data_IF_572503092298
#
_entry.id   IF_572503092298
#
_cell.length_a   1.000
_cell.length_b   1.000
_cell.length_c   1.000
_cell.angle_alpha   90.00
_cell.angle_beta   90.00
_cell.angle_gamma   90.00
#
_symmetry.space_group_name_H-M   'P 1'
#
loop_
_entity.id
_entity.type
_entity.pdbx_description
1 polymer ?
#
# COMPACT_ATOMS: atom_id res chain seq x y z
N UNK A 1 -9.41 -6.72 -2.71
CA UNK A 1 -8.48 -7.34 -3.99
C UNK A 1 -8.16 -8.24 -3.41
N UNK A 2 -8.23 -9.50 -4.43
CA UNK A 2 -8.16 -10.96 -4.15
C UNK A 2 -6.51 -11.14 -4.14
N UNK A 3 -5.22 -10.62 -4.21
CA UNK A 3 -4.33 -10.42 -4.06
C UNK A 3 -3.86 -9.81 -3.30
N UNK A 4 -3.67 -9.35 -2.93
CA UNK A 4 -3.04 -8.28 -1.90
C UNK A 4 -4.59 -7.45 -0.80
N UNK A 5 -5.02 -7.97 -0.26
CA UNK A 5 -6.37 -7.90 0.95
C UNK A 5 -5.77 -6.54 1.88
N UNK A 6 -6.16 -5.64 1.90
CA UNK A 6 -5.70 -4.51 2.45
C UNK A 6 -4.65 -3.61 2.33
N UNK A 7 -4.13 -4.09 1.10
CA UNK A 7 -3.52 -3.31 0.33
C UNK A 7 -3.73 -2.20 -0.38
N UNK A 8 -3.36 -0.96 -0.22
CA UNK A 8 -3.21 -0.14 -1.32
C UNK A 8 -2.48 -0.44 -2.61
N UNK A 9 -2.76 -0.09 -3.84
CA UNK A 9 -2.06 -0.46 -4.97
C UNK A 9 -2.30 1.17 -6.25
N UNK A 10 -1.71 0.78 -7.06
CA UNK A 10 -1.73 1.44 -8.22
C UNK A 10 -2.34 -0.01 -9.23
N UNK A 11 -2.98 0.63 -10.07
CA UNK A 11 -4.37 -0.36 -10.88
C UNK A 11 -3.41 -0.91 -11.74
N UNK A 12 -3.04 -2.30 -11.95
CA UNK A 12 -2.46 -3.23 -12.86
C UNK A 12 -2.78 -4.69 -12.60
N UNK A 13 -2.54 -5.19 -13.97
CA UNK A 13 -2.25 -6.90 -14.35
C UNK A 13 -1.58 -7.43 -15.13
N UNK A 14 -2.44 -8.81 -15.96
CA UNK A 14 -1.49 -9.08 -16.94
C UNK A 14 -1.28 -8.26 -17.80
N UNK A 15 -0.08 -8.19 -18.93
CA UNK A 15 -0.23 -8.00 -20.18
C UNK A 15 -0.77 -8.75 -21.33
N UNK A 16 -1.94 -9.23 -21.82
CA UNK A 16 -2.17 -10.72 -23.01
C UNK A 16 -1.31 -10.37 -23.98
N UNK A 17 -1.02 -11.83 -25.03
CA UNK A 17 -0.25 -12.22 -25.99
C UNK A 17 -0.65 -11.15 -26.97
N UNK A 18 0.08 -10.41 -27.43
CA UNK A 18 0.00 -9.13 -27.99
C UNK A 18 -0.35 -7.74 -28.16
N UNK A 19 -0.68 -7.72 -26.82
CA UNK A 19 -1.14 -6.21 -26.21
C UNK A 19 -0.11 -5.82 -25.64
N UNK A 20 -0.27 -4.41 -26.22
CA UNK A 20 0.92 -3.21 -25.87
C UNK A 20 0.63 -3.23 -24.25
N UNK A 21 1.52 -2.58 -23.33
CA UNK A 21 1.93 -2.15 -22.71
C UNK A 21 0.96 -1.68 -21.79
N UNK A 22 0.52 -0.09 -22.77
CA UNK A 22 -0.05 0.92 -22.78
C UNK A 22 -1.58 0.80 -22.69
N UNK A 23 -1.99 -0.62 -23.65
CA UNK A 23 -3.12 -0.58 -23.83
C UNK A 23 -3.40 -1.88 -22.61
N UNK A 24 -2.79 -3.09 -22.34
CA UNK A 24 -2.77 -3.59 -20.84
C UNK A 24 -3.52 -2.31 -19.49
N UNK A 25 -2.33 -1.37 -19.17
CA UNK A 25 -2.67 -0.85 -18.29
C UNK A 25 -3.64 -0.20 -18.53
N UNK A 26 -3.93 0.38 -20.06
CA UNK A 26 -6.00 1.22 -20.01
C UNK A 26 -6.67 0.25 -19.40
N UNK A 27 -6.36 -0.95 -20.32
CA UNK A 27 -7.70 -2.12 -19.81
C UNK A 27 -7.84 -2.40 -18.23
N UNK A 28 -6.72 -2.50 -17.78
CA UNK A 28 -7.08 -3.05 -16.07
C UNK A 28 -7.26 -1.60 -15.27
N UNK A 29 -6.59 -0.31 -15.91
CA UNK A 29 -7.52 0.91 -15.33
C UNK A 29 -8.86 0.93 -15.27
N UNK A 30 -9.61 0.99 -16.43
CA UNK A 30 -10.79 0.44 -16.44
C UNK A 30 -11.70 -0.76 -15.75
N UNK A 31 -10.80 -1.91 -16.09
CA UNK A 31 -11.76 -2.52 -15.05
C UNK A 31 -11.63 -2.57 -13.98
N UNK A 32 -10.38 -1.87 -13.35
CA UNK A 32 -10.72 -2.15 -11.50
C UNK A 32 -11.09 -1.07 -11.14
N UNK A 33 -11.50 -0.08 -11.50
CA UNK A 33 -11.58 1.31 -11.22
C UNK A 33 -12.88 2.55 -12.32
N UNK A 34 -12.83 1.59 -13.51
CA UNK A 34 -14.21 2.40 -14.42
C UNK A 34 -13.15 3.32 -15.15
N UNK A 35 -12.15 4.05 -15.30
CA UNK A 35 -11.44 5.03 -15.36
C UNK A 35 -11.19 4.60 -17.18
N UNK A 36 -12.39 5.43 -17.84
CA UNK A 36 -11.49 5.14 -19.81
C UNK A 36 -10.84 6.48 -20.27
N UNK A 37 -9.65 5.49 -20.69
CA UNK A 37 -8.48 6.89 -21.47
C UNK A 37 -8.80 6.73 -23.00
N UNK A 38 -8.89 8.06 -23.30
CA UNK A 38 -8.66 8.25 -24.79
C UNK A 38 -7.45 7.74 -25.26
N UNK A 39 -7.49 7.87 -26.67
CA UNK A 39 -6.60 7.28 -27.66
C UNK A 39 -5.40 8.09 -27.83
N UNK A 40 -5.86 9.68 -27.37
CA UNK A 40 -4.36 10.21 -26.75
C UNK A 40 -3.60 10.03 -25.44
N UNK A 41 -4.75 10.36 -24.83
CA UNK A 41 -3.92 9.89 -23.48
C UNK A 41 -2.93 8.74 -23.02
N UNK A 42 -3.83 7.25 -24.22
CA UNK A 42 -2.89 6.04 -23.95
C UNK A 42 -1.31 6.01 -25.34
N UNK A 43 -1.50 6.88 -26.07
CA UNK A 43 -0.27 7.48 -27.19
C UNK A 43 0.53 8.01 -26.74
N UNK A 44 0.01 9.04 -25.69
CA UNK A 44 1.07 9.65 -24.92
C UNK A 44 1.61 9.20 -23.59
N UNK A 45 1.55 8.19 -22.98
CA UNK A 45 1.93 7.24 -22.11
C UNK A 45 3.31 6.91 -21.81
N UNK A 46 3.61 7.09 -20.84
CA UNK A 46 5.34 6.87 -20.80
C UNK A 46 5.78 5.58 -19.82
N UNK A 47 6.38 4.89 -19.28
CA UNK A 47 7.11 3.86 -18.71
C UNK A 47 7.69 5.16 -17.72
N UNK A 48 7.70 4.90 -16.59
CA UNK A 48 8.20 5.37 -15.33
C UNK A 48 9.10 4.55 -14.86
N UNK A 49 8.63 3.65 -14.12
CA UNK A 49 9.60 2.27 -13.51
C UNK A 49 9.96 0.84 -14.00
N UNK A 50 10.30 0.18 -13.69
CA UNK A 50 10.23 -1.40 -14.20
C UNK A 50 10.71 -1.90 -12.63
N UNK A 51 10.09 -3.14 -11.87
CA UNK A 51 10.29 -3.54 -10.70
C UNK A 51 10.48 -4.90 -11.20
N UNK A 52 11.43 -5.74 -11.03
CA UNK A 52 11.21 -7.37 -10.39
C UNK A 52 10.42 -7.79 -9.06
N UNK A 53 9.61 -8.40 -9.27
CA UNK A 53 8.66 -8.75 -8.54
C UNK A 53 8.83 -10.60 -8.19
N UNK A 54 9.44 -10.93 -7.28
CA UNK A 54 9.89 -11.98 -6.58
C UNK A 54 8.94 -12.56 -6.05
N UNK A 55 8.26 -13.75 -5.34
CA UNK A 55 7.89 -14.99 -4.19
C UNK A 55 8.10 -15.67 -4.33
N UNK A 56 8.47 -15.99 -2.71
CA UNK A 56 9.52 -15.41 -1.94
C UNK A 56 10.59 -14.62 -2.05
N UNK A 57 10.59 -13.34 -1.63
CA UNK A 57 11.91 -12.60 -1.71
C UNK A 57 13.04 -13.23 -1.93
N UNK A 58 13.10 -14.31 -0.78
CA UNK A 58 14.10 -14.95 -0.88
C UNK A 58 13.91 -16.39 -0.57
N UNK A 59 15.16 -17.04 -1.15
CA UNK A 59 15.08 -18.73 -0.68
C UNK A 59 14.99 -19.17 -0.04
N UNK A 60 15.46 -18.46 1.06
CA UNK A 60 15.41 -19.08 2.73
C UNK A 60 14.22 -19.33 3.12
N UNK A 61 12.74 -18.77 2.61
CA UNK A 61 11.54 -18.82 2.44
C UNK A 61 10.94 -20.14 1.79
N UNK A 62 11.63 -20.65 0.60
CA UNK A 62 11.25 -21.43 0.01
C UNK A 62 11.55 -20.99 -1.56
N UNK A 63 11.15 -22.00 -2.62
CA UNK A 63 11.13 -21.89 -3.91
C UNK A 63 10.57 -21.22 -4.34
N UNK A 64 10.61 -20.07 -5.41
CA UNK A 64 10.33 -19.19 -6.21
C UNK A 64 8.75 -19.82 -6.82
N UNK A 65 7.58 -18.92 -6.18
CA UNK A 65 6.40 -19.26 -6.70
C UNK A 65 5.86 -18.29 -7.89
N UNK A 66 6.29 -16.64 -7.51
CA UNK A 66 5.83 -15.40 -9.18
C UNK A 66 7.12 -15.04 -8.76
N UNK A 67 7.20 -14.51 -10.62
CA UNK A 67 8.11 -13.71 -10.82
C UNK A 67 7.84 -13.33 -11.70
N UNK A 68 7.78 -11.47 -12.00
CA UNK A 68 6.75 -10.51 -12.63
C UNK A 68 7.95 -9.94 -12.90
N UNK A 69 7.61 -9.05 -14.10
CA UNK A 69 8.90 -8.22 -14.30
C UNK A 69 7.08 -6.91 -14.44
N UNK A 70 7.26 -5.88 -13.26
CA UNK A 70 6.26 -5.39 -13.17
C UNK A 70 6.50 -3.64 -14.00
N UNK A 71 5.98 -2.69 -15.06
CA UNK A 71 6.38 -2.03 -15.51
C UNK A 71 5.30 -0.93 -15.00
N UNK A 72 5.76 -0.14 -14.97
CA UNK A 72 4.50 1.09 -14.59
C UNK A 72 4.58 2.03 -15.29
N UNK A 73 3.43 2.43 -16.02
CA UNK A 73 3.07 3.41 -16.73
C UNK A 73 2.11 4.53 -16.05
N UNK A 74 2.82 5.67 -16.52
CA UNK A 74 2.11 7.02 -16.61
C UNK A 74 1.06 7.55 -17.51
N UNK A 75 0.15 8.28 -17.57
CA UNK A 75 -1.12 8.23 -18.28
C UNK A 75 -0.80 9.99 -17.47
N UNK A 76 -1.67 10.82 -18.92
CA UNK A 76 -1.90 12.40 -18.26
C UNK A 76 -3.50 12.79 -18.72
N UNK A 77 -3.83 12.74 -18.02
CA UNK A 77 -5.55 12.65 -17.56
C UNK A 77 -5.89 13.93 -18.34
N UNK A 78 -6.41 14.12 -19.51
CA UNK A 78 -6.74 15.40 -19.98
C UNK A 78 -7.91 16.40 -19.28
N UNK A 79 -9.04 16.17 -18.68
CA UNK A 79 -9.83 16.53 -17.59
C UNK A 79 -8.75 16.60 -15.54
N UNK A 80 -9.67 17.75 -15.24
CA UNK A 80 -9.35 17.39 -13.34
C UNK A 80 -10.15 16.35 -12.85
N UNK A 81 -9.24 15.70 -11.76
CA UNK A 81 -9.63 14.49 -11.19
C UNK A 81 -11.87 14.89 -10.43
N UNK A 82 -11.51 16.17 -10.33
CA UNK A 82 -12.76 15.88 -9.97
C UNK A 82 -14.22 16.08 -11.03
N UNK A 83 -13.21 15.57 -12.25
CA UNK A 83 -14.35 15.16 -13.35
C UNK A 83 -15.16 13.63 -13.61
N UNK A 84 -14.28 13.17 -13.08
CA UNK A 84 -14.03 11.68 -13.17
C UNK A 84 -14.90 10.53 -12.53
N UNK A 85 -15.74 10.55 -12.69
CA UNK A 85 -16.73 9.23 -12.22
C UNK A 85 -15.93 7.67 -12.06
N UNK A 86 -15.32 7.26 -10.35
CA UNK A 86 -13.94 5.58 -10.68
C UNK A 86 -16.03 4.99 -10.57
N UNK A 87 -15.41 3.95 -10.93
CA UNK A 87 -16.66 2.57 -10.85
C UNK A 87 -15.71 1.29 -10.43
N UNK A 88 -15.75 1.15 -9.43
CA UNK A 88 -15.14 0.67 -8.19
C UNK A 88 -15.42 -1.11 -8.60
N UNK A 89 -14.73 -2.37 -8.89
CA UNK A 89 -15.15 -3.84 -8.95
C UNK A 89 -14.75 -4.10 -7.50
N UNK A 90 -16.16 -4.55 -6.84
CA UNK A 90 -15.90 -4.95 -5.67
C UNK A 90 -15.26 -5.69 -4.80
N UNK A 91 -15.02 -7.10 -6.43
CA UNK A 91 -14.01 -8.01 -5.88
C UNK A 91 -12.68 -7.67 -6.10
N UNK A 92 -12.34 -6.90 -6.69
CA UNK A 92 -11.17 -6.46 -6.53
C UNK A 92 -10.37 -4.83 -6.04
N UNK A 93 -11.65 -4.14 -6.00
CA UNK A 93 -11.06 -2.54 -5.29
C UNK A 93 -12.14 -2.23 -4.33
N UNK A 94 -12.09 -2.04 -3.20
CA UNK A 94 -12.60 -1.65 -1.97
C UNK A 94 -12.53 -0.34 -1.84
N UNK A 95 -11.81 0.64 -2.10
CA UNK A 95 -11.48 1.84 -1.91
C UNK A 95 -10.07 2.22 -3.24
N UNK A 96 -10.62 3.41 -3.67
CA UNK A 96 -9.42 4.37 -4.48
C UNK A 96 -9.67 5.81 -3.82
N UNK A 97 -8.53 6.19 -4.44
CA UNK A 97 -8.27 7.80 -3.32
C UNK A 97 -7.42 8.41 -5.06
N UNK A 98 -7.64 10.24 -5.29
CA UNK A 98 -6.76 10.81 -6.17
C UNK A 98 -5.82 11.50 -5.14
N UNK A 99 -4.62 11.54 -5.19
CA UNK A 99 -3.62 12.26 -4.47
C UNK A 99 -3.05 13.04 -4.93
N UNK A 100 -3.10 14.16 -3.94
CA UNK A 100 -2.12 15.29 -4.39
C UNK A 100 -0.61 15.19 -4.70
N UNK A 101 0.16 15.91 -5.17
CA UNK A 101 1.88 16.11 -5.02
C UNK A 101 2.18 16.01 -3.45
N UNK A 102 1.48 17.02 -2.88
CA UNK A 102 1.94 17.01 -1.24
C UNK A 102 1.72 15.69 -0.68
N UNK A 103 0.57 15.07 -1.01
CA UNK A 103 0.22 13.96 -0.09
C UNK A 103 1.04 12.86 -0.61
N UNK A 104 0.97 13.09 -1.77
CA UNK A 104 2.20 11.87 -2.14
C UNK A 104 3.38 11.75 -1.25
N UNK A 105 4.08 12.96 -1.60
CA UNK A 105 5.19 13.36 -0.94
C UNK A 105 5.03 12.78 0.75
N UNK A 106 4.25 13.21 1.45
CA UNK A 106 3.42 12.68 2.62
C UNK A 106 3.58 11.34 3.05
N UNK A 107 2.87 10.50 2.02
CA UNK A 107 2.67 9.12 1.90
C UNK A 107 4.53 8.68 1.38
N UNK A 108 4.66 8.91 0.75
CA UNK A 108 6.52 8.70 0.42
C UNK A 108 7.51 8.47 1.89
N UNK A 109 7.46 9.90 2.77
CA UNK A 109 8.08 10.26 3.85
C UNK A 109 7.86 9.34 4.49
N UNK A 110 6.45 8.69 4.79
CA UNK A 110 6.24 7.70 5.92
C UNK A 110 6.83 6.58 5.97
N UNK A 111 6.68 6.30 4.17
CA UNK A 111 7.00 4.68 4.09
C UNK A 111 9.12 4.79 4.24
N UNK A 112 9.50 5.75 3.67
CA UNK A 112 10.87 5.83 4.28
C UNK A 112 11.43 6.04 5.54
N UNK A 113 10.92 6.70 6.45
CA UNK A 113 10.66 6.76 8.09
C UNK A 113 10.46 5.00 8.36
N UNK A 114 9.55 4.37 8.04
CA UNK A 114 9.24 3.03 8.49
C UNK A 114 10.15 1.62 7.90
N UNK A 115 10.91 2.19 6.95
CA UNK A 115 11.71 1.25 6.27
C UNK A 115 13.35 1.78 6.90
N UNK A 116 13.63 2.81 7.22
CA UNK A 116 15.04 3.14 8.04
C UNK A 116 14.93 2.62 9.73
N UNK A 117 13.89 2.60 10.00
CA UNK A 117 13.31 2.04 11.34
C UNK A 117 13.49 0.35 11.54
N UNK A 118 12.86 0.15 10.58
CA UNK A 118 13.11 -1.61 10.25
C UNK A 118 14.52 -1.79 9.84
N UNK A 119 15.12 -1.13 9.24
CA UNK A 119 16.74 -1.61 9.20
C UNK A 119 17.30 -1.66 9.89
N UNK A 120 17.21 -0.04 11.26
CA UNK A 120 18.28 0.16 12.35
C UNK A 120 18.03 -0.94 13.65
N UNK A 121 16.26 -1.06 13.55
CA UNK A 121 16.48 -2.77 14.40
C UNK A 121 16.96 -3.95 14.29
N UNK A 122 16.80 -4.35 12.81
CA UNK A 122 17.03 -5.72 12.27
C UNK A 122 19.16 -5.40 12.65
N UNK A 123 19.76 -4.47 12.36
CA UNK A 123 20.76 -4.18 12.97
C UNK A 123 21.22 -4.40 14.20
N UNK A 124 20.54 -3.64 15.04
CA UNK A 124 19.98 -3.87 16.44
C UNK A 124 20.71 -5.30 17.52
N UNK A 125 19.11 -5.85 16.33
CA UNK A 125 19.02 -7.53 16.58
C UNK A 125 19.95 -8.18 16.27
N UNK A 126 21.03 -8.28 15.49
CA UNK A 126 22.04 -8.70 14.55
C UNK A 126 23.15 -8.66 15.62
N UNK A 127 23.42 -7.36 16.40
CA UNK A 127 24.36 -7.44 17.63
C UNK A 127 24.29 -7.42 18.83
N UNK A 128 23.55 -8.92 19.05
CA UNK A 128 23.52 -9.50 20.33
C UNK A 128 24.78 -9.52 21.07
N UNK A 129 25.25 -9.08 22.43
CA UNK A 129 26.19 -9.06 23.64
C UNK A 129 26.47 -10.66 23.32
N UNK A 130 27.26 -11.22 23.46
CA UNK A 130 28.27 -12.71 23.60
C UNK A 130 27.26 -12.84 25.56
N UNK A 131 26.31 -13.33 25.70
CA UNK A 131 25.88 -13.69 26.50
C UNK A 131 27.21 -14.58 27.53
N UNK A 132 28.10 -14.76 28.79
CA UNK A 132 27.69 -15.41 29.77
C UNK A 132 26.94 -16.41 30.62
N UNK A 133 27.18 -17.30 30.66
CA UNK A 133 26.41 -18.79 31.30
C UNK A 133 26.33 -18.43 32.71
N UNK A 134 25.11 -18.62 33.08
CA UNK A 134 25.14 -18.66 34.66
C UNK A 134 23.46 -19.73 34.90
N UNK A 135 23.44 -20.33 35.63
CA UNK A 135 22.73 -21.56 36.14
C UNK A 135 22.12 -20.98 37.19
N UNK A 136 20.18 -21.20 36.66
CA UNK A 136 19.43 -21.97 38.15
C UNK A 136 18.60 -21.44 39.04
N UNK A 137 17.17 -21.05 38.74
CA UNK A 137 16.20 -21.44 40.18
C UNK A 137 15.48 -20.63 40.29
N UNK A 138 14.20 -21.22 40.90
CA UNK A 138 12.88 -20.75 41.67
C UNK A 138 12.01 -19.76 41.62
N UNK A 139 10.95 -19.57 41.60
CA UNK A 139 9.52 -20.15 41.81
C UNK A 139 8.57 -19.41 42.26
N UNK A 140 7.02 -19.57 42.09
CA UNK A 140 5.57 -19.78 42.80
C UNK A 140 4.80 -18.21 42.83
N UNK A 141 3.71 -18.65 41.91
CA UNK A 141 2.41 -18.58 42.39
C UNK A 141 1.83 -16.95 42.51
N UNK A 142 0.47 -16.87 41.54
CA UNK A 142 -0.19 -16.05 42.57
C UNK A 142 -1.74 -15.73 41.99
N UNK A 143 -3.00 -15.89 42.38
CA UNK A 143 -4.65 -16.19 42.23
C UNK A 143 -4.93 -14.53 41.81
N UNK A 144 -6.09 -14.26 40.89
CA UNK A 144 -7.54 -14.69 40.93
C UNK A 144 -8.43 -13.03 40.88
N UNK A 145 -8.96 -12.81 40.73
CA UNK A 145 -10.76 -11.87 40.80
C UNK A 145 -10.58 -10.79 40.10
N UNK A 146 -11.91 -10.33 39.60
CA UNK A 146 -13.45 -10.77 39.36
C UNK A 146 -13.87 -9.48 39.50
N UNK A 147 -15.48 -9.87 38.39
CA UNK A 147 -16.87 -8.71 38.73
C UNK A 147 -16.76 -7.83 37.27
N UNK A 148 -17.26 -7.67 36.77
CA UNK A 148 -19.21 -7.42 36.39
C UNK A 148 -19.59 -6.15 36.90
N UNK A 149 -20.71 -5.62 35.87
CA UNK A 149 -21.48 -4.58 36.17
C UNK A 149 -21.30 -3.31 35.33
N UNK A 150 -22.11 -3.27 33.82
CA UNK A 150 -23.65 -2.12 34.32
C UNK A 150 -23.43 -1.41 33.14
N UNK A 151 -24.57 -1.02 32.64
CA UNK A 151 -25.42 0.39 32.39
C UNK A 151 -24.22 1.51 31.65
N UNK A 152 -25.19 2.66 30.66
CA UNK A 152 -26.83 2.75 30.18
C UNK A 152 -26.58 3.71 29.38
N UNK A 153 -27.10 4.19 28.38
CA UNK A 153 -27.68 5.36 28.03
C UNK A 153 -26.69 6.31 27.01
N UNK A 154 -26.88 6.91 25.62
CA UNK A 154 -27.65 7.85 25.27
C UNK A 154 -27.20 9.62 25.42
N UNK A 155 -26.55 9.76 24.18
CA UNK A 155 -27.04 11.15 23.54
C UNK A 155 -25.73 11.13 21.73
N UNK A 156 -27.19 11.58 21.56
CA UNK A 156 -27.02 12.06 20.30
C UNK A 156 -26.50 13.09 20.01
N UNK A 157 -25.09 13.64 19.59
CA UNK A 157 -24.37 14.88 19.01
C UNK A 157 -24.92 15.06 17.41
N UNK A 158 -25.98 16.04 17.04
CA UNK A 158 -25.59 16.29 15.79
C UNK A 158 -24.41 16.82 15.31
N UNK A 159 -23.45 15.72 14.69
CA UNK A 159 -22.28 16.00 14.37
C UNK A 159 -22.11 17.11 12.68
N UNK A 160 -21.87 18.13 13.05
CA UNK A 160 -20.85 19.11 12.11
C UNK A 160 -20.47 18.09 10.34
N UNK A 161 -21.40 18.51 9.77
CA UNK A 161 -21.03 18.30 8.37
C UNK A 161 -19.93 18.89 7.61
N UNK A 162 -19.39 19.68 8.82
CA UNK A 162 -18.05 20.56 7.64
C UNK A 162 -16.83 19.86 8.26
N UNK A 163 -16.90 18.62 9.70
CA UNK A 163 -15.96 17.67 9.87
C UNK A 163 -15.36 16.71 8.90
N UNK A 164 -16.30 15.70 8.08
CA UNK A 164 -16.50 15.28 7.75
C UNK A 164 -15.65 14.53 6.28
N UNK A 165 -15.56 15.31 5.50
CA UNK A 165 -14.44 15.77 4.21
C UNK A 165 -12.74 15.16 4.22
N UNK A 166 -12.63 16.24 5.13
CA UNK A 166 -11.21 16.57 5.82
C UNK A 166 -10.64 15.35 6.95
N UNK A 167 -11.32 14.68 7.60
CA UNK A 167 -11.44 13.29 8.29
C UNK A 167 -11.02 12.40 7.44
N UNK A 168 -12.36 12.24 6.66
CA UNK A 168 -12.48 10.94 5.71
C UNK A 168 -10.89 11.12 5.20
N UNK A 169 -10.01 11.95 4.41
CA UNK A 169 -9.52 12.44 3.34
C UNK A 169 -7.91 11.67 4.55
N UNK A 170 -8.03 12.35 5.98
CA UNK A 170 -7.06 12.02 6.72
C UNK A 170 -7.12 10.53 7.23
N UNK A 171 -7.91 9.94 7.18
CA UNK A 171 -8.19 8.85 7.28
C UNK A 171 -7.85 7.80 6.20
N UNK A 172 -8.01 8.50 4.76
CA UNK A 172 -7.81 7.88 3.40
C UNK A 172 -6.02 7.67 4.14
N UNK A 173 -5.40 9.02 4.00
CA UNK A 173 -3.63 8.89 4.20
C UNK A 173 -3.35 8.01 4.96
N UNK A 174 -3.79 7.98 6.15
CA UNK A 174 -3.69 7.04 7.18
C UNK A 174 -3.56 6.31 7.44
N UNK A 175 -4.91 5.75 6.78
CA UNK A 175 -4.69 3.37 6.30
C UNK A 175 -3.79 3.55 4.88
N UNK A 176 -2.91 4.38 4.37
CA UNK A 176 -2.14 4.40 3.68
C UNK A 176 -0.86 4.07 4.15
N UNK A 177 -1.20 4.66 5.60
CA UNK A 177 0.62 4.42 5.96
C UNK A 177 0.73 3.11 6.61
N UNK A 178 1.37 2.31 6.70
CA UNK A 178 1.72 1.18 7.09
C UNK A 178 0.97 -0.27 6.50
N UNK A 179 0.13 -0.07 5.39
CA UNK A 179 -0.97 -0.96 4.66
C UNK A 179 0.00 -2.25 4.37
N UNK A 180 1.02 -1.47 3.58
CA UNK A 180 2.44 -3.00 3.30
C UNK A 180 3.32 -3.40 4.52
N UNK A 181 2.37 -4.59 5.14
CA UNK A 181 2.94 -4.64 6.56
C UNK A 181 4.74 -4.65 6.47
N UNK A 182 5.15 -5.37 7.38
CA UNK A 182 7.07 -5.52 7.05
C UNK A 182 7.49 -6.94 6.81
N UNK A 183 6.04 -8.16 6.59
CA UNK A 183 6.35 -9.27 6.39
C UNK A 183 5.68 -9.77 5.08
N UNK A 184 5.94 -10.82 4.37
CA UNK A 184 5.60 -11.82 3.43
C UNK A 184 5.21 -11.20 1.90
N UNK A 185 4.41 -11.59 1.09
CA UNK A 185 4.21 -11.32 -0.48
C UNK A 185 3.68 -9.82 -0.69
N UNK A 186 3.19 -9.15 0.47
CA UNK A 186 3.03 -8.04 0.47
C UNK A 186 4.55 -7.07 0.45
N UNK A 187 5.50 -7.13 0.62
CA UNK A 187 7.23 -6.36 0.72
C UNK A 187 7.46 -6.45 -0.30
N UNK A 188 7.49 -7.23 -1.72
CA UNK A 188 8.24 -6.61 -2.69
C UNK A 188 7.40 -5.77 -3.81
N UNK A 189 6.23 -6.33 -3.61
CA UNK A 189 4.80 -5.52 -4.58
C UNK A 189 4.77 -4.43 -3.90
N UNK A 190 4.79 -3.96 -2.60
CA UNK A 190 4.91 -2.48 -1.76
C UNK A 190 6.37 -1.71 -2.16
N UNK A 191 7.07 -1.89 -1.87
CA UNK A 191 8.61 -1.56 -2.20
C UNK A 191 8.62 -1.41 -3.86
N UNK A 192 7.66 -1.90 -5.26
CA UNK A 192 7.46 -1.51 -6.42
C UNK A 192 7.03 -0.21 -6.97
N UNK A 193 5.55 -0.79 -6.17
CA UNK A 193 4.59 0.51 -6.02
C UNK A 193 4.92 2.09 -5.06
N UNK A 194 6.11 2.12 -4.25
CA UNK A 194 6.82 3.40 -3.67
C UNK A 194 8.13 3.79 -4.34
N UNK A 195 8.75 2.38 -5.11
CA UNK A 195 9.80 3.01 -5.88
C UNK A 195 9.05 3.64 -7.03
N UNK A 196 8.28 3.50 -8.28
CA UNK A 196 7.53 4.01 -9.39
C UNK A 196 6.55 5.38 -9.29
N UNK A 197 6.26 5.11 -7.82
CA UNK A 197 5.42 7.26 -6.80
C UNK A 197 6.51 7.42 -6.72
N UNK A 198 7.70 7.40 -6.70
CA UNK A 198 8.98 8.36 -6.30
C UNK A 198 9.34 8.28 -7.72
N UNK A 199 9.54 7.89 -8.54
CA UNK A 199 9.96 8.17 -10.10
C UNK A 199 9.08 9.27 -10.24
N UNK A 200 7.38 9.25 -9.94
CA UNK A 200 6.89 10.41 -10.44
C UNK A 200 7.01 11.82 -9.70
N UNK A 201 7.67 11.90 -8.84
CA UNK A 201 8.03 12.99 -7.42
C UNK A 201 8.86 13.68 -8.28
N UNK A 202 10.17 12.76 -8.61
CA UNK A 202 11.56 13.71 -8.77
C UNK A 202 11.62 13.83 -10.56
N UNK A 203 10.40 14.06 -11.36
CA UNK A 203 10.87 14.22 -12.86
C UNK A 203 9.45 15.55 -13.06
N UNK A 204 9.49 16.19 -11.82
CA UNK A 204 8.62 17.62 -11.76
C UNK A 204 9.35 18.93 -11.31
N UNK A 205 10.65 18.90 -11.25
CA UNK A 205 11.89 20.00 -11.01
C UNK A 205 12.52 20.39 -12.48
#
# INVERSE_FOLDING_TARGET
>A
MRLFPGAWVLPGGGVDHGESLATAAARELYEEVGLTLTADEICHSRIIALWESCYPVSTVEGPLRGHHLVVYMRFKLALPCAQYTLLLQPEEVSRCAWLSPQELAQVLASYAHDKRDAVAQADAGTRAPSEPVHSSTSSCSGEAGGADGGGDDGAGQNGDLGATLADARTAVLQSMKGIYGKQGRRLGIAEGHFFALSQLTDHHN
#
